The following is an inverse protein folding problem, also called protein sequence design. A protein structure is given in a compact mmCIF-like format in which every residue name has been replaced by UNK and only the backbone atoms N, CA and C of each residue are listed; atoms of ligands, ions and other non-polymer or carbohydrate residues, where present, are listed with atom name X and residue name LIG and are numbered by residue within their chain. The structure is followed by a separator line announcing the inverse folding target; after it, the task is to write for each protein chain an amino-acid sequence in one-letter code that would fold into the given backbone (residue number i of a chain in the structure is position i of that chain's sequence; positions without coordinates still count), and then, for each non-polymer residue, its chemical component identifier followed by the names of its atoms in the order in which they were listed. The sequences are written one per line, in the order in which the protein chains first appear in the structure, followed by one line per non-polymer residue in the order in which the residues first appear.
data_IF_395367828749
#
_entry.id   IF_395367828749
#
_cell.length_a   1.000
_cell.length_b   1.000
_cell.length_c   1.000
_cell.angle_alpha   90.00
_cell.angle_beta   90.00
_cell.angle_gamma   90.00
#
_symmetry.space_group_name_H-M   'P 1'
#
loop_
_entity.id
_entity.type
_entity.pdbx_description
1 polymer ?
#
# COMPACT_ATOMS: atom_id res chain seq x y z
N UNK A 1 16.09 -6.33 -15.48
CA UNK A 1 16.12 -4.66 -16.36
C UNK A 1 14.73 -4.33 -16.46
N UNK A 2 14.00 -2.98 -16.31
CA UNK A 2 12.82 -2.69 -16.27
C UNK A 2 13.25 -1.57 -16.98
N UNK A 3 12.52 -1.25 -17.25
CA UNK A 3 12.63 0.54 -18.27
C UNK A 3 11.44 1.74 -17.76
N UNK A 4 12.21 2.98 -17.57
CA UNK A 4 10.95 4.02 -16.60
C UNK A 4 10.35 4.27 -18.24
N UNK A 5 9.59 5.52 -17.63
CA UNK A 5 9.17 6.28 -18.70
C UNK A 5 9.28 6.85 -19.60
N UNK A 6 10.53 7.19 -19.71
CA UNK A 6 11.48 7.61 -20.51
C UNK A 6 12.53 6.37 -21.02
N UNK A 7 12.04 5.60 -20.69
CA UNK A 7 12.90 4.21 -21.82
C UNK A 7 14.08 3.80 -21.20
N UNK A 8 14.31 4.41 -20.37
CA UNK A 8 15.91 4.25 -19.83
C UNK A 8 15.69 2.68 -18.99
N UNK A 9 16.74 2.13 -18.99
CA UNK A 9 17.22 0.87 -18.77
C UNK A 9 17.81 0.84 -17.04
N UNK A 10 17.13 0.11 -16.44
CA UNK A 10 17.13 -0.18 -15.15
C UNK A 10 17.48 -1.72 -14.96
N UNK A 11 18.81 -1.94 -13.90
CA UNK A 11 18.80 -2.91 -13.61
C UNK A 11 18.10 -3.43 -11.80
N UNK A 12 17.56 -4.59 -11.78
CA UNK A 12 16.50 -4.57 -10.40
C UNK A 12 17.28 -5.64 -10.06
N UNK A 13 16.86 -7.49 -10.92
CA UNK A 13 16.95 -8.42 -10.45
C UNK A 13 18.25 -9.02 -10.55
N UNK A 14 19.00 -9.35 -9.82
CA UNK A 14 20.38 -10.20 -10.02
C UNK A 14 20.13 -11.71 -9.58
N UNK A 15 20.96 -12.70 -10.12
CA UNK A 15 21.35 -13.67 -9.32
C UNK A 15 22.72 -13.91 -9.99
N UNK A 16 23.33 -14.25 -8.71
CA UNK A 16 24.92 -14.37 -8.50
C UNK A 16 25.46 -15.85 -7.61
N UNK A 17 26.30 -16.55 -8.56
CA UNK A 17 26.46 -17.36 -8.13
C UNK A 17 28.19 -17.61 -7.92
N UNK A 18 28.25 -18.22 -6.27
CA UNK A 18 29.44 -17.86 -5.89
C UNK A 18 30.38 -19.30 -5.51
N UNK A 19 30.90 -19.59 -5.77
CA UNK A 19 32.10 -21.01 -5.99
C UNK A 19 33.53 -20.58 -4.86
N UNK A 20 33.39 -19.14 -4.36
CA UNK A 20 34.49 -18.90 -3.56
C UNK A 20 33.78 -18.91 -1.70
N UNK A 21 33.00 -18.26 -1.79
CA UNK A 21 32.65 -17.88 -0.45
C UNK A 21 31.96 -19.23 0.65
N UNK A 22 31.82 -19.92 0.23
CA UNK A 22 31.28 -21.44 0.99
C UNK A 22 33.07 -21.86 0.87
N UNK A 23 33.74 -22.13 -0.01
CA UNK A 23 35.05 -22.83 0.49
C UNK A 23 35.99 -22.29 1.43
N UNK A 24 35.43 -20.45 1.62
CA UNK A 24 36.67 -19.93 2.07
C UNK A 24 35.99 -19.91 3.60
N UNK A 25 34.41 -19.68 3.66
CA UNK A 25 34.04 -20.25 5.30
C UNK A 25 33.56 -21.48 5.81
N UNK A 26 34.66 -23.08 5.11
CA UNK A 26 34.63 -23.72 5.36
C UNK A 26 33.07 -25.19 5.24
N UNK A 27 32.16 -23.95 4.51
CA UNK A 27 31.44 -24.94 4.24
C UNK A 27 30.89 -25.93 3.74
N UNK A 28 30.64 -26.65 4.01
CA UNK A 28 30.16 -28.17 3.77
C UNK A 28 28.95 -29.33 3.63
N UNK A 29 28.52 -29.55 3.27
CA UNK A 29 27.28 -30.87 2.75
C UNK A 29 28.01 -32.33 2.49
N UNK A 30 26.88 -33.54 3.30
CA UNK A 30 27.26 -34.38 2.80
C UNK A 30 26.39 -34.90 1.53
N UNK A 31 26.95 -35.27 0.40
CA UNK A 31 26.11 -35.57 -0.90
C UNK A 31 25.86 -36.84 -0.67
N UNK A 32 25.29 -37.70 -2.14
CA UNK A 32 24.22 -39.02 -2.07
C UNK A 32 25.93 -39.97 -1.95
N UNK A 33 26.93 -39.80 -1.69
CA UNK A 33 28.04 -40.69 -2.48
C UNK A 33 28.42 -40.26 -0.50
N UNK A 34 28.26 -39.95 -0.14
CA UNK A 34 28.41 -39.79 1.79
C UNK A 34 29.61 -39.18 2.31
N UNK A 35 30.05 -38.43 1.16
CA UNK A 35 31.40 -37.70 1.14
C UNK A 35 30.82 -35.86 1.59
N UNK A 36 32.22 -35.18 2.21
CA UNK A 36 31.91 -33.58 2.14
C UNK A 36 32.08 -33.20 0.71
N UNK A 37 31.18 -32.63 0.30
CA UNK A 37 30.95 -31.19 -0.64
C UNK A 37 31.40 -29.85 -0.26
N UNK A 38 31.92 -29.07 -0.96
CA UNK A 38 31.53 -27.75 -0.69
C UNK A 38 30.40 -27.42 -1.68
N UNK A 39 29.11 -26.41 -0.81
CA UNK A 39 28.13 -25.98 -1.90
C UNK A 39 28.13 -24.90 -2.40
N UNK A 40 27.66 -24.68 -3.70
CA UNK A 40 27.84 -23.41 -4.75
C UNK A 40 26.71 -22.54 -3.96
N UNK A 41 26.77 -21.18 -3.69
CA UNK A 41 25.82 -20.88 -3.09
C UNK A 41 25.08 -19.58 -4.24
N UNK A 42 23.79 -19.54 -3.86
CA UNK A 42 23.30 -18.70 -5.24
C UNK A 42 22.49 -17.11 -4.32
N UNK A 43 23.12 -16.67 -4.38
CA UNK A 43 22.84 -15.28 -4.14
C UNK A 43 21.76 -14.41 -4.99
N UNK A 44 20.38 -14.05 -4.35
CA UNK A 44 19.14 -13.69 -5.34
C UNK A 44 18.72 -12.64 -4.89
N UNK A 45 18.92 -10.92 -5.39
CA UNK A 45 18.22 -9.61 -5.30
C UNK A 45 16.90 -9.96 -6.11
N UNK A 46 15.64 -9.34 -5.56
CA UNK A 46 14.95 -9.61 -6.43
C UNK A 46 14.41 -8.08 -7.19
N UNK A 47 14.33 -7.59 -6.07
CA UNK A 47 14.11 -6.17 -6.15
C UNK A 47 15.44 -5.31 -6.71
N UNK A 48 16.57 -5.63 -6.37
CA UNK A 48 17.83 -5.00 -6.08
C UNK A 48 17.49 -3.82 -5.40
N UNK A 49 17.97 -2.48 -5.28
CA UNK A 49 18.33 -1.49 -4.58
C UNK A 49 16.96 -1.08 -4.35
N UNK A 50 16.17 -1.51 -2.95
CA UNK A 50 14.71 -0.76 -2.39
C UNK A 50 14.25 0.73 -3.54
N UNK A 51 15.21 1.55 -2.89
CA UNK A 51 15.19 3.00 -3.41
C UNK A 51 14.95 2.96 -4.87
N UNK A 52 15.83 2.66 -5.40
CA UNK A 52 15.52 2.20 -7.18
C UNK A 52 14.60 1.83 -7.54
N UNK A 53 13.83 0.78 -6.76
CA UNK A 53 12.60 0.06 -7.64
C UNK A 53 11.25 0.82 -7.00
N UNK A 54 11.52 1.79 -5.69
CA UNK A 54 10.95 2.59 -4.98
C UNK A 54 10.28 3.78 -5.80
N UNK A 55 11.46 4.12 -6.64
CA UNK A 55 11.35 5.52 -7.31
C UNK A 55 10.99 4.98 -8.62
N UNK A 56 11.04 3.54 -9.47
CA UNK A 56 10.57 3.30 -10.56
C UNK A 56 8.86 2.88 -10.42
N UNK A 57 8.65 2.59 -9.46
CA UNK A 57 7.29 2.34 -8.88
C UNK A 57 6.42 3.39 -8.99
N UNK A 58 6.69 4.67 -8.47
CA UNK A 58 6.43 5.79 -8.17
C UNK A 58 6.20 6.64 -9.85
N UNK A 59 7.35 6.42 -10.55
CA UNK A 59 7.10 6.92 -11.67
C UNK A 59 6.31 6.41 -12.55
N UNK A 60 6.23 4.80 -12.35
CA UNK A 60 4.84 4.36 -13.42
C UNK A 60 3.67 4.62 -12.78
N UNK A 61 3.45 4.55 -11.34
CA UNK A 61 1.91 4.81 -11.02
C UNK A 61 1.90 6.73 -11.09
N UNK A 62 2.38 7.23 -11.40
CA UNK A 62 2.59 8.82 -11.04
C UNK A 62 2.16 9.01 -10.40
N UNK A 63 2.47 8.23 -9.03
CA UNK A 63 2.06 8.32 -7.22
C UNK A 63 0.85 7.92 -7.35
N UNK A 64 -0.30 8.06 -8.20
CA UNK A 64 -1.65 6.91 -7.65
C UNK A 64 -1.94 5.85 -7.35
N UNK A 65 -0.69 5.23 -6.57
CA UNK A 65 -0.69 4.09 -6.55
C UNK A 65 -2.29 2.91 -6.56
N UNK A 66 -2.06 1.52 -6.80
CA UNK A 66 -3.63 1.29 -6.88
C UNK A 66 -3.72 0.82 -5.03
N UNK A 67 -4.63 -0.09 -4.76
CA UNK A 67 -5.37 0.06 -3.24
C UNK A 67 -4.12 -0.74 -2.58
N UNK A 68 -3.74 -1.37 -3.06
CA UNK A 68 -2.83 -2.76 -2.46
C UNK A 68 -1.83 -2.42 -1.77
N UNK A 69 -1.22 -1.06 -2.75
CA UNK A 69 -0.21 -0.63 -2.56
C UNK A 69 0.23 0.69 -2.14
N UNK A 70 -1.00 1.47 -2.14
CA UNK A 70 -1.27 2.72 -1.47
C UNK A 70 -0.65 2.44 0.27
N UNK A 71 0.24 3.87 0.15
CA UNK A 71 0.80 3.64 1.63
C UNK A 71 -0.85 4.36 2.58
N UNK A 72 -1.31 4.79 2.44
CA UNK A 72 -2.85 5.70 3.02
C UNK A 72 -3.68 4.84 1.72
N UNK A 73 -4.73 4.01 2.24
CA UNK A 73 -5.43 3.71 1.53
C UNK A 73 -6.82 4.57 1.74
N UNK A 74 -6.95 4.64 2.94
CA UNK A 74 -8.75 5.75 3.11
C UNK A 74 -7.88 6.65 3.99
N UNK A 75 -8.38 7.86 3.64
CA UNK A 75 -8.61 9.24 4.93
C UNK A 75 -10.21 9.29 5.16
N UNK A 76 -10.51 9.33 6.40
CA UNK A 76 -11.20 9.61 6.92
C UNK A 76 -11.35 11.35 7.63
N UNK A 77 -12.74 11.96 7.13
CA UNK A 77 -12.93 12.90 7.43
C UNK A 77 -13.97 13.67 7.60
N UNK A 78 -14.16 14.25 9.01
CA UNK A 78 -14.97 14.50 10.13
C UNK A 78 -15.18 15.72 9.42
N UNK A 79 -16.22 16.32 8.98
CA UNK A 79 -16.89 17.47 8.61
C UNK A 79 -16.93 18.20 9.79
N UNK A 80 -17.18 18.01 11.03
CA UNK A 80 -17.00 18.59 12.74
C UNK A 80 -16.13 18.05 13.51
N UNK A 81 -16.11 18.71 14.46
CA UNK A 81 -14.84 18.08 15.50
C UNK A 81 -16.11 16.81 16.23
N UNK A 82 -17.50 17.23 16.28
CA UNK A 82 -18.46 16.14 16.89
C UNK A 82 -18.07 15.22 16.71
N UNK A 83 -17.79 14.86 15.27
CA UNK A 83 -17.47 13.41 14.38
C UNK A 83 -16.36 12.66 14.72
N UNK A 84 -15.81 13.33 15.41
CA UNK A 84 -14.30 12.65 15.37
C UNK A 84 -14.33 11.76 16.76
N UNK A 85 -15.40 11.11 17.31
CA UNK A 85 -15.54 9.98 17.64
C UNK A 85 -15.69 8.71 16.88
N UNK A 86 -16.84 9.20 16.16
CA UNK A 86 -17.32 8.31 15.43
C UNK A 86 -16.42 7.90 13.91
N UNK A 87 -15.13 8.59 13.57
CA UNK A 87 -14.11 8.61 13.08
C UNK A 87 -13.32 7.83 12.82
N UNK A 88 -13.00 8.17 14.72
CA UNK A 88 -11.74 7.10 15.26
C UNK A 88 -12.74 5.36 15.39
N UNK A 89 -13.95 5.65 15.51
CA UNK A 89 -14.57 4.24 15.46
C UNK A 89 -14.40 3.59 13.92
N UNK A 90 -14.68 4.32 13.02
CA UNK A 90 -14.47 3.77 11.57
C UNK A 90 -13.02 3.19 11.31
N UNK A 91 -12.17 4.32 11.57
CA UNK A 91 -10.61 3.75 11.62
C UNK A 91 -9.72 2.49 12.44
N UNK A 92 -10.65 2.25 13.38
CA UNK A 92 -10.32 1.28 14.12
C UNK A 92 -10.82 0.03 13.69
N UNK A 93 -11.94 -0.32 13.21
CA UNK A 93 -12.90 -1.28 12.21
C UNK A 93 -12.02 -1.19 10.89
N UNK A 94 -11.68 -0.04 10.34
CA UNK A 94 -11.00 -0.71 9.17
C UNK A 94 -9.23 -1.29 9.52
N UNK A 95 -8.80 -0.38 10.32
CA UNK A 95 -7.52 -0.94 10.84
C UNK A 95 -7.77 -2.34 11.46
N UNK A 96 -8.92 -2.96 12.07
CA UNK A 96 -9.18 -4.26 11.75
C UNK A 96 -9.13 -5.45 11.05
N UNK A 97 -9.70 -4.70 10.10
CA UNK A 97 -10.36 -5.26 8.77
C UNK A 97 -8.67 -5.49 7.51
N UNK A 98 -7.66 -4.63 8.52
CA UNK A 98 -6.16 -4.75 7.51
C UNK A 98 -5.87 -3.59 6.63
N UNK A 99 -6.58 -2.53 6.60
CA UNK A 99 -6.48 -1.30 5.92
C UNK A 99 -5.84 -0.04 6.93
N UNK A 100 -4.85 0.31 5.59
CA UNK A 100 -3.95 1.25 6.25
C UNK A 100 -4.45 2.67 6.44
N UNK A 101 -5.15 3.63 7.25
CA UNK A 101 -6.47 4.75 6.90
C UNK A 101 -5.93 5.68 8.11
N UNK A 102 -6.25 6.90 7.82
CA UNK A 102 -5.75 7.72 8.73
C UNK A 102 -7.42 8.37 8.74
N UNK A 103 -7.34 9.73 9.57
CA UNK A 103 -8.12 10.28 9.84
C UNK A 103 -7.93 11.93 10.15
N UNK A 104 -8.56 12.13 9.35
CA UNK A 104 -7.62 14.10 9.34
C UNK A 104 -8.74 14.96 10.04
N UNK A 105 -8.05 14.86 11.41
CA UNK A 105 -8.39 15.40 12.69
C UNK A 105 -7.84 17.49 12.88
N UNK A 106 -7.47 17.69 11.15
CA UNK A 106 -7.67 19.44 11.05
C UNK A 106 -8.04 20.20 11.27
N UNK A 107 -7.95 21.05 11.71
CA UNK A 107 -8.98 22.05 11.82
C UNK A 107 -9.52 23.31 10.78
N UNK A 108 -9.35 22.29 9.39
CA UNK A 108 -10.01 22.65 7.92
C UNK A 108 -11.06 22.53 7.57
N UNK A 109 -11.82 23.08 6.45
CA UNK A 109 -12.43 22.93 5.79
C UNK A 109 -12.93 21.58 5.06
N UNK A 110 -13.88 20.92 4.87
CA UNK A 110 -14.13 19.73 4.40
C UNK A 110 -13.47 19.82 3.04
N UNK A 111 -14.08 20.52 2.20
CA UNK A 111 -13.28 20.62 1.20
C UNK A 111 -12.07 20.69 1.04
N UNK A 112 -11.57 21.77 1.64
CA UNK A 112 -10.24 21.55 1.88
C UNK A 112 -9.20 20.10 2.32
N UNK A 113 -9.60 19.42 3.13
CA UNK A 113 -9.48 18.34 3.52
C UNK A 113 -9.73 17.19 2.46
N UNK A 114 -10.67 17.39 1.51
CA UNK A 114 -11.05 16.81 0.46
C UNK A 114 -10.18 16.81 -0.71
N UNK A 115 -9.74 18.39 -1.24
CA UNK A 115 -8.61 18.49 -2.41
C UNK A 115 -7.05 17.92 -2.17
N UNK A 116 -7.00 18.40 -0.38
CA UNK A 116 -5.30 17.54 0.19
C UNK A 116 -5.26 16.28 -0.22
N UNK A 117 -6.28 15.12 0.29
CA UNK A 117 -6.45 13.98 -0.10
C UNK A 117 -6.34 13.51 -1.82
N UNK A 118 -7.26 14.03 -2.02
CA UNK A 118 -6.98 13.73 -3.66
C UNK A 118 -5.62 14.13 -4.18
N UNK A 119 -4.88 15.68 -4.04
CA UNK A 119 -3.18 15.98 -4.36
C UNK A 119 -2.48 14.67 -3.78
N UNK A 120 -2.77 13.70 -2.86
CA UNK A 120 -1.93 13.16 -2.08
C UNK A 120 -2.44 12.06 -2.32
N UNK A 121 -3.17 11.96 -3.75
CA UNK A 121 -3.25 10.49 -4.51
C UNK A 121 -3.89 9.37 -3.47
N UNK A 122 -4.79 9.64 -2.11
CA UNK A 122 -4.78 8.77 -0.82
C UNK A 122 -6.54 7.85 -2.13
N UNK A 123 -6.46 6.49 -2.70
CA UNK A 123 -7.38 5.71 -3.39
C UNK A 123 -9.16 6.48 -2.60
N UNK A 124 -9.51 6.20 -0.99
CA UNK A 124 -10.68 6.68 -0.96
C UNK A 124 -10.33 7.69 0.11
N UNK A 125 -11.59 8.29 0.07
CA UNK A 125 -12.09 9.53 1.15
C UNK A 125 -13.25 9.41 1.70
N UNK A 126 -13.32 8.92 3.20
CA UNK A 126 -15.22 8.90 3.81
C UNK A 126 -14.76 9.79 4.49
N UNK A 127 -16.19 10.50 4.06
CA UNK A 127 -16.72 11.59 4.79
C UNK A 127 -17.68 11.44 5.36
N UNK A 128 -17.52 12.28 6.76
CA UNK A 128 -18.68 11.62 8.39
C UNK A 128 -19.10 13.09 8.39
N UNK A 129 -20.46 13.18 8.00
CA UNK A 129 -21.25 14.11 8.59
C UNK A 129 -22.55 13.70 9.89
N UNK A 130 -23.46 14.44 9.65
CA UNK A 130 -24.13 13.94 11.18
C UNK A 130 -25.10 12.58 10.30
N UNK A 131 -25.49 13.02 9.64
CA UNK A 131 -26.34 11.75 8.51
C UNK A 131 -25.45 10.38 8.57
N UNK A 132 -24.03 10.25 8.52
CA UNK A 132 -23.49 9.24 8.17
C UNK A 132 -23.40 8.83 10.21
N UNK A 133 -23.29 10.09 11.24
CA UNK A 133 -23.23 9.24 12.31
C UNK A 133 -24.34 8.63 12.44
N UNK A 134 -25.75 9.21 12.11
CA UNK A 134 -27.19 8.58 13.02
C UNK A 134 -27.54 7.33 12.16
N UNK A 135 -26.49 6.91 11.01
CA UNK A 135 -26.84 5.80 10.10
C UNK A 135 -26.42 4.76 10.15
N UNK A 136 -24.79 4.83 10.81
CA UNK A 136 -23.71 3.97 11.01
C UNK A 136 -22.92 3.95 9.53
N UNK A 137 -23.22 4.45 9.01
CA UNK A 137 -22.59 5.06 7.37
C UNK A 137 -21.65 6.02 7.15
N UNK A 138 -21.30 5.71 5.99
CA UNK A 138 -19.96 6.25 5.61
C UNK A 138 -19.97 7.35 3.97
N UNK A 139 -19.95 8.20 3.99
CA UNK A 139 -19.87 8.91 2.66
C UNK A 139 -18.79 8.95 1.76
N UNK A 140 -18.55 7.80 0.68
CA UNK A 140 -17.57 7.32 -0.31
C UNK A 140 -17.33 8.34 -1.14
N UNK A 141 -15.99 8.61 -1.09
CA UNK A 141 -15.74 9.85 -2.43
C UNK A 141 -14.05 8.79 -2.87
N UNK A 142 -14.11 8.88 -4.15
CA UNK A 142 -13.06 7.74 -4.79
C UNK A 142 -11.38 9.16 -5.04
N UNK A 143 -10.44 8.80 -5.38
CA UNK A 143 -9.74 9.90 -5.70
C UNK A 143 -9.73 10.59 -7.41
N UNK A 144 -10.82 9.99 -7.82
CA UNK A 144 -10.91 10.06 -9.35
C UNK A 144 -12.04 11.32 -9.28
N UNK A 145 -12.62 11.98 -8.39
CA UNK A 145 -13.93 12.68 -8.05
C UNK A 145 -15.24 12.06 -8.02
N UNK A 146 -15.25 10.37 -8.21
CA UNK A 146 -16.89 10.10 -8.18
C UNK A 146 -16.97 9.95 -6.71
N UNK A 147 -18.15 10.19 -6.63
CA UNK A 147 -19.03 10.17 -5.55
C UNK A 147 -19.69 8.87 -5.28
N UNK A 148 -19.71 8.15 -4.87
CA UNK A 148 -20.67 7.01 -4.53
C UNK A 148 -21.70 6.91 -3.46
N UNK A 149 -21.82 8.34 -2.94
CA UNK A 149 -22.60 8.75 -1.73
C UNK A 149 -22.43 7.86 -0.66
N UNK A 150 -23.24 7.86 0.67
CA UNK A 150 -22.99 7.11 1.38
C UNK A 150 -23.55 5.90 1.43
N UNK A 151 -23.20 5.35 1.84
CA UNK A 151 -22.92 3.20 2.14
C UNK A 151 -22.39 2.71 3.71
N UNK A 152 -22.85 1.82 3.71
CA UNK A 152 -22.54 0.88 4.84
C UNK A 152 -20.81 0.70 4.97
N UNK A 153 -20.18 0.21 6.77
CA UNK A 153 -18.87 -0.08 6.31
C UNK A 153 -18.44 -1.10 6.29
N UNK A 154 -19.49 -2.22 6.06
CA UNK A 154 -19.28 -3.56 6.13
C UNK A 154 -18.85 -3.38 4.20
N UNK A 155 -20.13 -2.62 3.90
CA UNK A 155 -19.98 -2.60 2.07
C UNK A 155 -18.17 -2.15 1.67
N UNK A 156 -17.98 -1.25 2.00
CA UNK A 156 -17.08 -0.67 1.90
C UNK A 156 -15.75 -1.23 2.30
N UNK A 157 -15.63 -2.11 3.14
CA UNK A 157 -14.48 -3.07 3.42
C UNK A 157 -14.71 -4.25 2.44
N UNK A 158 -15.74 -4.60 2.40
CA UNK A 158 -15.63 -5.80 1.45
C UNK A 158 -15.24 -5.24 0.02
N UNK A 159 -15.33 -3.72 -0.62
CA UNK A 159 -15.14 -3.21 -1.68
C UNK A 159 -13.70 -2.89 -1.95
N UNK A 160 -12.66 -2.55 -0.69
CA UNK A 160 -11.64 -1.95 -0.47
C UNK A 160 -10.52 -3.48 -0.41
N UNK A 161 -11.02 -4.71 0.44
CA UNK A 161 -10.86 -5.25 0.03
C UNK A 161 -10.24 -6.55 -1.34
N UNK A 162 -11.64 -6.14 -2.25
CA UNK A 162 -12.04 -7.22 -3.67
C UNK A 162 -10.36 -6.27 -4.56
N UNK A 163 -10.87 -5.32 -4.32
CA UNK A 163 -9.67 -3.97 -5.23
C UNK A 163 -8.32 -4.41 -4.51
N UNK A 164 -8.23 -4.35 -2.98
CA UNK A 164 -6.93 -4.76 -2.73
C UNK A 164 -6.29 -6.18 -2.94
N UNK A 165 -6.70 -7.31 -3.38
CA UNK A 165 -6.48 -8.19 -3.85
C UNK A 165 -6.35 -8.17 -5.71
N UNK A 166 -6.55 -7.48 -5.83
CA UNK A 166 -6.91 -7.89 -7.81
C UNK A 166 -5.10 -7.10 -8.08
N UNK A 167 -4.51 -6.91 -6.94
CA UNK A 167 -2.84 -6.72 -7.05
C UNK A 167 -2.09 -8.16 -7.12
N UNK A 168 -2.88 -9.10 -6.85
CA UNK A 168 -2.00 -10.71 -6.68
C UNK A 168 -2.02 -11.44 -7.79
#
# INVERSE_FOLDING_TARGET
IARDVLSREWQLSTIQVDFIQPARLGLVYIGEDGAEHVPVVLHRAVTGATERFLGLVIEHYAGAFPVWLAPVQAVIIPIADRHLAYSQEIAQKLTQAGLRVEVDVRKERMNAKIRDAQKSKVPYMLVVGDQEVELGMVSLRRRSGENSGSILLEDFIQEARLEGAQGN
#
